data_IF_173584243435
#
_entry.id   IF_173584243435
#
_cell.length_a   1.000
_cell.length_b   1.000
_cell.length_c   1.000
_cell.angle_alpha   90.00
_cell.angle_beta   90.00
_cell.angle_gamma   90.00
#
_symmetry.space_group_name_H-M   'P 1'
#
loop_
_entity.id
_entity.type
_entity.pdbx_description
1 polymer ?
#
# COMPACT_ATOMS: atom_id res chain seq x y z
N UNK A 1 19.84 12.53 27.00
CA UNK A 1 19.85 11.01 26.00
C UNK A 1 19.25 11.74 24.57
N UNK A 2 20.25 11.93 23.81
CA UNK A 2 19.44 12.11 22.41
C UNK A 2 18.69 11.21 21.65
N UNK A 3 17.48 11.18 21.07
CA UNK A 3 16.82 10.27 20.78
C UNK A 3 17.65 10.12 19.05
N UNK A 4 17.85 8.98 18.82
CA UNK A 4 18.04 8.87 17.02
C UNK A 4 17.00 8.78 16.10
N UNK A 5 16.97 10.54 15.62
CA UNK A 5 16.04 10.49 14.63
C UNK A 5 16.16 9.68 13.37
N UNK A 6 15.35 8.90 12.97
CA UNK A 6 15.33 7.80 11.67
C UNK A 6 13.69 8.25 10.85
N UNK A 7 13.84 7.35 9.38
CA UNK A 7 12.73 7.64 8.85
C UNK A 7 12.19 6.39 7.77
N UNK A 8 11.15 6.67 7.59
CA UNK A 8 10.63 5.18 6.39
C UNK A 8 9.78 6.49 5.37
N UNK A 9 9.78 5.72 4.16
CA UNK A 9 9.41 6.33 2.70
C UNK A 9 7.98 5.26 2.68
N UNK A 10 6.89 5.62 2.33
CA UNK A 10 5.67 4.97 2.34
C UNK A 10 5.96 5.03 0.38
N UNK A 11 5.94 3.47 0.38
CA UNK A 11 6.10 3.62 -1.44
C UNK A 11 5.03 3.47 -2.57
N UNK A 12 4.19 4.33 -1.96
CA UNK A 12 3.35 4.81 -2.63
C UNK A 12 3.53 6.61 -2.64
N UNK A 13 4.68 7.34 -2.04
CA UNK A 13 4.21 8.25 -2.39
C UNK A 13 5.10 8.94 -3.40
N UNK A 14 4.37 10.04 -4.18
CA UNK A 14 4.57 10.55 -5.44
C UNK A 14 5.17 12.02 -4.99
N UNK A 15 6.65 12.14 -4.96
CA UNK A 15 6.79 13.31 -5.31
C UNK A 15 7.51 13.67 -6.24
N UNK A 16 6.67 14.88 -7.28
CA UNK A 16 7.14 15.83 -8.51
C UNK A 16 8.19 16.34 -8.31
N UNK A 17 9.03 16.45 -9.44
CA UNK A 17 10.86 16.30 -9.24
C UNK A 17 10.31 18.25 -9.10
N UNK A 18 9.73 19.09 -8.66
CA UNK A 18 9.59 20.45 -8.24
C UNK A 18 9.69 19.93 -6.38
N UNK A 19 8.91 19.50 -5.97
CA UNK A 19 9.16 18.87 -4.59
C UNK A 19 9.99 18.40 -3.70
N UNK A 20 10.80 17.93 -5.02
CA UNK A 20 12.17 16.89 -4.09
C UNK A 20 12.55 17.65 -3.48
N UNK A 21 13.05 18.84 -3.72
CA UNK A 21 14.59 19.77 -3.02
C UNK A 21 13.58 19.96 -1.80
N UNK A 22 12.69 21.08 -1.89
CA UNK A 22 11.24 21.14 -0.29
C UNK A 22 11.04 20.16 0.70
N UNK A 23 11.08 18.87 -0.08
CA UNK A 23 10.94 17.69 0.78
C UNK A 23 11.84 17.49 1.48
N UNK A 24 13.16 17.48 0.62
CA UNK A 24 14.80 16.95 1.45
C UNK A 24 15.29 18.24 2.90
N UNK A 25 15.16 19.21 2.23
CA UNK A 25 15.11 20.32 2.94
C UNK A 25 14.49 20.38 4.79
N UNK A 26 12.86 19.64 4.55
CA UNK A 26 12.04 19.19 5.17
C UNK A 26 12.76 18.55 6.36
N UNK A 27 13.25 17.25 5.34
CA UNK A 27 13.42 16.15 6.28
C UNK A 27 14.85 16.50 6.72
N UNK A 28 15.61 17.11 6.58
CA UNK A 28 17.10 17.81 7.02
C UNK A 28 16.61 18.31 8.43
N UNK A 29 15.84 19.67 8.40
CA UNK A 29 15.33 19.74 9.64
C UNK A 29 15.22 19.13 10.27
N UNK A 30 14.11 18.33 10.04
CA UNK A 30 13.27 17.15 11.00
C UNK A 30 14.34 16.60 11.62
N UNK A 31 14.89 15.76 10.86
CA UNK A 31 16.37 15.41 11.70
C UNK A 31 17.40 15.78 12.43
N UNK A 32 17.66 17.45 11.71
CA UNK A 32 18.69 17.71 13.17
C UNK A 32 17.84 18.47 14.37
N UNK A 33 16.56 18.61 14.52
CA UNK A 33 15.72 18.98 15.36
C UNK A 33 13.98 19.10 14.88
N UNK A 34 13.32 18.03 15.81
CA UNK A 34 12.22 17.67 15.39
C UNK A 34 11.25 18.73 16.26
N UNK A 35 12.03 19.45 17.13
CA UNK A 35 10.52 20.49 18.02
C UNK A 35 10.99 21.81 17.13
N UNK A 36 11.59 21.89 16.01
CA UNK A 36 11.71 23.24 14.94
C UNK A 36 10.69 23.98 14.64
N UNK A 37 10.52 24.93 15.28
CA UNK A 37 9.12 25.79 14.76
C UNK A 37 9.00 25.77 13.25
N UNK A 38 9.99 26.30 12.76
CA UNK A 38 9.79 26.57 10.83
C UNK A 38 9.02 25.08 10.08
N UNK A 39 8.80 24.43 10.55
CA UNK A 39 8.34 22.82 10.36
C UNK A 39 6.68 22.73 11.17
N UNK A 40 6.61 23.76 11.61
CA UNK A 40 4.94 23.45 12.33
C UNK A 40 4.71 22.14 12.61
N UNK A 41 5.46 21.17 12.66
CA UNK A 41 4.40 19.70 13.38
C UNK A 41 3.29 19.97 13.81
N UNK A 42 2.04 19.66 13.88
CA UNK A 42 1.28 19.68 14.52
C UNK A 42 0.17 18.23 14.48
N UNK A 43 -0.72 17.72 15.31
CA UNK A 43 -0.94 16.29 15.77
C UNK A 43 -2.41 17.02 14.79
N UNK A 44 -3.04 16.13 13.87
CA UNK A 44 -4.28 15.79 13.43
C UNK A 44 -5.37 15.66 14.70
N UNK A 45 -6.33 16.44 14.80
CA UNK A 45 -7.21 15.73 15.68
C UNK A 45 -8.10 15.02 15.40
N UNK A 46 -8.68 15.13 14.41
CA UNK A 46 -9.86 14.30 13.56
C UNK A 46 -9.04 12.74 13.50
N UNK A 47 -7.43 12.58 13.31
CA UNK A 47 -7.15 11.51 13.07
C UNK A 47 -7.43 10.07 14.05
N UNK A 48 -7.90 9.28 13.01
CA UNK A 48 -7.80 7.74 13.63
C UNK A 48 -6.98 7.52 14.51
N UNK A 49 -5.81 7.85 13.90
CA UNK A 49 -4.15 7.27 14.58
C UNK A 49 -3.85 8.36 15.21
N UNK A 50 -3.47 8.70 16.25
CA UNK A 50 -2.65 9.62 17.23
C UNK A 50 -1.76 10.14 16.69
N UNK A 51 -0.57 9.09 16.02
CA UNK A 51 0.54 9.52 15.96
C UNK A 51 0.75 10.31 14.09
N UNK A 52 -0.62 10.44 13.12
CA UNK A 52 -0.51 11.25 12.12
C UNK A 52 -0.15 12.61 12.77
N UNK A 53 0.79 13.43 11.98
CA UNK A 53 1.48 15.03 12.01
C UNK A 53 1.50 15.21 10.60
N UNK A 54 1.40 16.28 10.56
CA UNK A 54 1.37 17.12 9.77
C UNK A 54 2.48 18.35 9.75
N UNK A 55 3.32 18.43 8.92
CA UNK A 55 4.16 19.59 8.92
C UNK A 55 4.33 20.76 7.82
N UNK A 56 4.92 21.38 7.76
CA UNK A 56 5.25 22.57 6.85
C UNK A 56 6.13 22.55 6.46
N UNK A 57 5.77 21.61 4.92
CA UNK A 57 7.51 22.02 3.90
C UNK A 57 7.83 23.17 3.27
N UNK A 58 6.44 23.94 2.72
CA UNK A 58 6.56 25.44 2.35
C UNK A 58 5.24 26.03 2.20
N UNK A 59 4.98 26.94 2.10
CA UNK A 59 3.92 27.64 1.69
C UNK A 59 2.54 27.28 1.66
N UNK A 60 2.59 26.56 0.20
CA UNK A 60 2.33 25.43 -0.72
C UNK A 60 1.72 24.16 -0.24
N UNK A 61 2.83 23.64 0.63
CA UNK A 61 3.23 21.96 0.64
C UNK A 61 3.12 21.86 2.36
N UNK A 62 2.17 20.46 2.82
CA UNK A 62 2.30 20.03 3.86
C UNK A 62 2.53 18.56 3.41
N UNK A 63 3.99 18.03 4.77
CA UNK A 63 3.95 16.51 4.65
C UNK A 63 2.65 15.64 5.62
N UNK A 64 2.00 15.02 5.03
CA UNK A 64 1.73 13.95 6.40
C UNK A 64 2.34 12.46 6.56
N UNK A 65 2.57 12.75 7.93
CA UNK A 65 3.68 11.42 8.35
C UNK A 65 3.46 10.82 9.91
N UNK A 66 3.76 9.98 9.90
CA UNK A 66 3.38 9.35 11.35
C UNK A 66 4.47 9.59 12.42
N UNK A 67 4.53 9.86 13.27
CA UNK A 67 5.75 9.97 14.57
C UNK A 67 5.19 8.79 15.45
N UNK A 68 6.42 7.95 15.80
CA UNK A 68 6.66 6.75 16.54
C UNK A 68 7.55 6.75 17.02
N UNK A 69 7.58 6.57 18.62
CA UNK A 69 8.70 6.66 19.54
C UNK A 69 9.14 5.82 20.32
N UNK A 70 10.51 5.15 20.11
CA UNK A 70 10.44 4.28 21.54
C UNK A 70 11.62 4.79 22.78
N UNK A 71 12.00 4.39 23.33
CA UNK A 71 13.52 4.84 23.91
C UNK A 71 14.42 5.56 23.64
N UNK A 72 15.06 5.14 22.40
CA UNK A 72 15.90 5.21 21.18
C UNK A 72 15.39 5.86 20.05
N UNK A 73 14.73 5.78 19.85
CA UNK A 73 13.92 6.21 18.29
C UNK A 73 13.28 7.03 18.54
N UNK A 74 13.62 8.36 17.97
CA UNK A 74 12.36 9.34 17.15
C UNK A 74 12.33 8.84 15.67
N UNK A 75 11.11 8.37 15.44
CA UNK A 75 11.07 8.23 13.81
C UNK A 75 10.12 8.14 13.30
N UNK A 76 9.85 8.88 11.84
CA UNK A 76 8.95 9.34 11.39
C UNK A 76 8.62 8.56 10.14
N UNK A 77 7.18 8.43 9.67
CA UNK A 77 7.09 7.37 8.41
C UNK A 77 6.39 9.10 7.32
N UNK A 78 7.26 9.06 6.28
CA UNK A 78 6.66 10.21 5.48
C UNK A 78 6.00 9.18 4.27
N UNK A 79 4.64 9.78 4.47
CA UNK A 79 2.94 8.93 3.77
C UNK A 79 3.00 9.64 2.55
N UNK A 80 2.36 11.24 2.14
CA UNK A 80 1.96 11.67 1.57
C UNK A 80 2.44 13.55 1.73
N UNK A 81 2.63 13.98 0.64
CA UNK A 81 2.93 15.73 0.64
C UNK A 81 1.94 16.32 -0.36
N UNK A 82 1.07 17.01 0.33
CA UNK A 82 -0.18 17.80 0.03
C UNK A 82 0.13 18.80 -0.25
N UNK A 83 -0.57 19.76 -1.24
CA UNK A 83 -0.71 21.17 -1.46
C UNK A 83 -1.85 21.32 -0.01
N UNK A 84 -1.89 22.80 0.12
CA UNK A 84 -2.62 23.07 1.08
C UNK A 84 -4.18 23.54 0.15
N UNK A 85 -3.89 24.10 -0.34
CA UNK A 85 -5.37 23.91 -1.43
C UNK A 85 -6.35 23.29 -1.41
N UNK A 86 -7.64 23.07 -0.78
CA UNK A 86 -8.55 22.12 -0.84
C UNK A 86 -9.30 21.23 -1.86
N UNK A 87 -9.23 22.36 -3.10
CA UNK A 87 -9.60 22.52 -4.29
C UNK A 87 -9.61 21.64 -5.60
N UNK A 88 -8.42 20.51 -5.21
CA UNK A 88 -8.16 19.77 -6.35
C UNK A 88 -8.26 18.20 -5.70
N UNK A 89 -9.32 17.26 -5.35
CA UNK A 89 -9.58 16.66 -4.77
C UNK A 89 -9.60 15.63 -5.66
N UNK A 90 -8.22 14.99 -5.66
CA UNK A 90 -8.09 13.63 -7.18
C UNK A 90 -8.69 12.60 -6.05
N UNK A 91 -9.51 11.58 -6.68
CA UNK A 91 -10.18 10.70 -6.42
C UNK A 91 -9.75 9.71 -5.71
N UNK A 92 -7.81 9.57 -6.12
CA UNK A 92 -6.97 8.69 -5.25
C UNK A 92 -5.93 8.80 -3.87
N UNK A 93 -6.67 10.35 -2.99
CA UNK A 93 -5.66 10.35 -2.00
C UNK A 93 -6.33 10.28 -0.97
N UNK A 94 -5.03 9.60 0.04
CA UNK A 94 -5.07 9.25 0.80
C UNK A 94 -5.68 10.42 1.96
N UNK A 95 -6.62 9.94 2.83
CA UNK A 95 -7.52 11.18 3.36
C UNK A 95 -6.17 10.71 5.13
N UNK A 96 -5.54 11.79 5.19
CA UNK A 96 -5.07 11.79 6.72
C UNK A 96 -5.68 11.91 7.98
N UNK A 97 -6.66 11.94 7.55
CA UNK A 97 -7.43 11.47 9.23
C UNK A 97 -7.93 9.71 9.74
N UNK A 98 -7.88 9.52 8.03
CA UNK A 98 -8.21 7.70 8.46
C UNK A 98 -6.96 6.76 7.92
N UNK A 99 -5.83 7.54 7.79
CA UNK A 99 -5.05 6.68 8.04
C UNK A 99 -4.53 6.00 9.04
N UNK A 100 -4.12 5.06 9.68
CA UNK A 100 -3.91 4.30 10.56
C UNK A 100 -2.09 2.91 10.30
N UNK A 101 -1.65 3.13 11.28
CA UNK A 101 -0.07 2.01 11.31
C UNK A 101 -0.68 1.20 12.41
N UNK A 102 -0.83 -0.43 11.39
CA UNK A 102 -0.91 -1.32 12.56
C UNK A 102 -0.09 -2.76 11.95
N UNK A 103 -0.17 -3.25 13.40
CA UNK A 103 0.89 -4.56 13.58
C UNK A 103 0.54 -6.03 13.04
N UNK A 104 0.72 -6.20 12.04
CA UNK A 104 0.25 -7.32 11.51
C UNK A 104 0.77 -8.81 12.26
N UNK A 105 -0.64 -9.39 13.08
CA UNK A 105 -0.57 -10.20 14.07
C UNK A 105 0.26 -11.68 13.81
N UNK A 106 0.08 -12.20 12.44
CA UNK A 106 0.65 -13.19 11.50
C UNK A 106 2.36 -13.43 11.62
N UNK A 107 2.62 -12.14 10.76
CA UNK A 107 3.62 -11.90 10.35
C UNK A 107 4.86 -10.69 11.12
N UNK A 108 4.18 -9.71 11.42
CA UNK A 108 5.00 -8.74 12.63
C UNK A 108 4.92 -7.10 11.77
N UNK A 109 4.86 -7.65 10.66
CA UNK A 109 4.47 -6.65 9.73
C UNK A 109 3.95 -5.19 9.71
N UNK A 110 4.63 -4.12 9.80
CA UNK A 110 4.08 -2.66 10.08
C UNK A 110 3.21 -2.67 8.47
N UNK A 111 1.78 -2.43 8.61
CA UNK A 111 0.85 -1.95 7.50
C UNK A 111 0.47 -0.72 7.73
N UNK A 112 0.38 0.41 6.12
CA UNK A 112 -0.60 1.55 6.44
C UNK A 112 -1.51 0.65 5.62
N UNK A 113 -3.09 1.20 6.84
CA UNK A 113 -4.32 1.25 6.33
C UNK A 113 -5.11 2.46 6.40
N UNK A 114 -6.15 2.40 5.23
CA UNK A 114 -7.15 3.58 5.46
C UNK A 114 -8.76 3.22 6.10
N UNK A 115 -8.88 3.70 7.16
CA UNK A 115 -10.68 3.14 7.19
C UNK A 115 -11.66 3.72 6.76
N UNK A 116 -12.48 2.63 6.13
CA UNK A 116 -13.85 3.08 5.56
C UNK A 116 -14.48 4.38 6.16
N UNK A 117 -15.42 5.05 5.45
CA UNK A 117 -15.99 6.03 5.28
C UNK A 117 -16.52 5.44 6.57
N UNK A 118 -17.60 6.31 7.84
CA UNK A 118 -18.47 5.81 8.46
C UNK A 118 -19.74 5.79 7.62
N UNK A 119 -20.53 5.11 7.93
CA UNK A 119 -21.67 4.44 7.06
C UNK A 119 -22.76 5.46 6.53
N UNK A 120 -22.91 6.63 7.18
CA UNK A 120 -23.66 7.59 6.76
C UNK A 120 -23.22 8.86 5.66
N UNK A 121 -22.06 8.78 4.94
CA UNK A 121 -21.70 8.96 4.13
C UNK A 121 -21.66 7.79 2.49
N UNK A 122 -21.98 6.78 3.51
CA UNK A 122 -22.32 5.52 1.73
C UNK A 122 -22.79 5.63 1.07
N UNK A 123 -24.14 6.20 1.25
CA UNK A 123 -25.44 7.09 0.50
C UNK A 123 -25.12 7.70 -0.59
N UNK A 124 -24.19 8.30 -0.83
CA UNK A 124 -23.34 9.42 -1.74
C UNK A 124 -22.69 8.82 -2.49
N UNK A 125 -21.40 7.66 -1.72
CA UNK A 125 -20.12 6.98 -2.28
C UNK A 125 -20.66 6.01 -3.30
N UNK A 126 -22.01 5.27 -2.91
CA UNK A 126 -22.76 4.06 -3.30
C UNK A 126 -22.85 4.54 -5.08
N UNK A 127 -23.57 5.71 -4.85
CA UNK A 127 -24.41 6.40 -6.40
C UNK A 127 -22.91 6.72 -7.07
N UNK A 128 -21.97 6.73 -6.71
CA UNK A 128 -20.72 7.70 -7.24
C UNK A 128 -19.88 6.47 -7.88
N UNK A 129 -19.73 5.48 -6.76
CA UNK A 129 -19.26 4.03 -7.31
C UNK A 129 -19.84 3.57 -8.24
N UNK A 130 -21.08 3.24 -8.27
CA UNK A 130 -22.32 3.12 -9.87
C UNK A 130 -22.18 3.54 -10.73
N UNK A 131 -21.74 4.91 -10.62
CA UNK A 131 -21.72 5.63 -12.04
C UNK A 131 -20.30 5.28 -12.59
N UNK A 132 -19.32 5.52 -11.66
CA UNK A 132 -18.01 5.28 -12.08
C UNK A 132 -17.72 3.51 -12.25
N UNK A 133 -18.10 2.55 -11.97
CA UNK A 133 -18.40 1.30 -12.23
C UNK A 133 -19.12 1.10 -13.89
N UNK A 134 -20.81 1.98 -14.21
CA UNK A 134 -20.79 2.21 -15.25
C UNK A 134 -20.23 2.58 -16.25
N UNK A 135 -19.68 3.87 -16.08
CA UNK A 135 -18.62 4.04 -16.83
C UNK A 135 -17.23 3.63 -17.32
N UNK A 136 -16.89 2.90 -16.39
CA UNK A 136 -15.50 1.74 -16.75
C UNK A 136 -16.34 0.40 -17.29
N UNK A 137 -17.13 -0.09 -17.49
CA UNK A 137 -17.74 -1.09 -18.42
C UNK A 137 -18.22 -0.31 -19.54
N UNK A 138 -18.58 0.71 -19.48
CA UNK A 138 -19.06 1.24 -20.96
C UNK A 138 -17.60 1.75 -21.54
N UNK A 139 -16.44 2.27 -21.06
CA UNK A 139 -15.57 2.62 -21.70
C UNK A 139 -14.25 1.21 -22.31
N UNK A 140 -14.45 0.03 -21.09
CA UNK A 140 -14.09 -1.43 -21.22
C UNK A 140 -14.96 -1.76 -22.68
N UNK A 141 -16.05 -1.79 -22.81
CA UNK A 141 -16.87 -1.74 -24.04
C UNK A 141 -16.11 -1.33 -25.49
N UNK A 142 -16.09 0.01 -25.25
CA UNK A 142 -15.37 0.90 -26.08
C UNK A 142 -14.48 0.52 -26.77
N UNK A 143 -13.57 -0.10 -25.78
CA UNK A 143 -11.98 0.00 -25.43
C UNK A 143 -11.98 -1.78 -26.45
N UNK A 144 -12.85 -2.30 -26.20
CA UNK A 144 -13.18 -3.78 -27.01
C UNK A 144 -13.62 -3.82 -27.92
N UNK A 145 -14.49 -2.82 -28.05
CA UNK A 145 -15.36 -2.87 -29.75
C UNK A 145 -13.90 -2.06 -30.45
N UNK A 146 -13.00 -1.27 -30.23
CA UNK A 146 -12.39 -0.57 -30.74
C UNK A 146 -11.33 -1.24 -31.49
N UNK A 147 -10.68 -2.63 -29.93
CA UNK A 147 -10.04 -3.74 -30.50
C UNK A 147 -10.38 -4.52 -31.81
N UNK A 148 -11.84 -4.87 -31.79
CA UNK A 148 -12.63 -5.75 -32.98
C UNK A 148 -12.73 -5.31 -34.15
N UNK A 149 -12.87 -3.77 -34.00
CA UNK A 149 -12.38 -3.48 -35.54
C UNK A 149 -11.00 -3.43 -36.08
N UNK A 150 -10.16 -2.56 -35.13
CA UNK A 150 -8.44 -3.02 -35.68
C UNK A 150 -8.42 -4.19 -35.71
N UNK A 151 -9.03 -5.20 -35.43
CA UNK A 151 -8.34 -7.24 -35.37
C UNK A 151 -9.03 -7.17 -36.99
N UNK A 152 -10.30 -6.59 -37.05
CA UNK A 152 -10.87 -6.68 -38.48
C UNK A 152 -9.79 -6.21 -39.65
N UNK A 153 -9.69 -4.86 -39.28
CA UNK A 153 -8.79 -4.55 -39.84
C UNK A 153 -7.73 -5.16 -40.81
N UNK A 154 -6.90 -5.58 -39.65
CA UNK A 154 -5.69 -6.41 -39.66
C UNK A 154 -5.99 -7.51 -40.49
N UNK A 155 -7.23 -8.10 -40.18
CA UNK A 155 -7.82 -9.70 -40.99
C UNK A 155 -7.71 -9.86 -42.76
N UNK A 156 -8.25 -8.58 -42.97
CA UNK A 156 -8.31 -8.05 -44.38
C UNK A 156 -6.79 -7.92 -45.34
N UNK A 157 -6.18 -8.07 -44.41
CA UNK A 157 -4.93 -7.68 -45.40
C UNK A 157 -3.37 -9.21 -45.22
N UNK A 158 -3.71 -9.71 -44.79
CA UNK A 158 -3.05 -11.03 -44.92
C UNK A 158 -3.72 -12.79 -44.43
N UNK A 159 -3.99 -12.78 -45.72
CA UNK A 159 -4.44 -14.45 -45.37
C UNK A 159 -3.56 -15.31 -44.92
N UNK A 160 -3.40 -15.93 -43.29
CA UNK A 160 -2.71 -16.95 -43.22
C UNK A 160 -3.53 -17.47 -41.54
N UNK A 161 -3.31 -18.94 -41.47
CA UNK A 161 -4.14 -19.49 -40.87
C UNK A 161 -3.87 -19.68 -39.29
N UNK A 162 -5.30 -19.70 -38.40
CA UNK A 162 -5.28 -20.52 -37.22
C UNK A 162 -5.60 -19.19 -35.86
N UNK A 163 -6.33 -18.88 -36.14
CA UNK A 163 -6.80 -18.43 -34.71
C UNK A 163 -6.83 -19.71 -33.58
N UNK A 164 -5.73 -19.80 -33.03
CA UNK A 164 -5.62 -20.41 -31.41
C UNK A 164 -6.76 -20.31 -30.44
N UNK A 165 -7.36 -20.60 -30.59
CA UNK A 165 -8.64 -20.15 -29.89
C UNK A 165 -7.85 -20.40 -28.57
N UNK A 166 -7.91 -19.23 -27.69
CA UNK A 166 -6.84 -19.12 -25.94
C UNK A 166 -7.95 -20.36 -25.31
N UNK A 167 -7.82 -20.99 -25.07
CA UNK A 167 -8.42 -22.43 -23.96
C UNK A 167 -8.69 -20.84 -22.91
N UNK A 168 -10.19 -20.81 -22.26
CA UNK A 168 -10.31 -20.16 -21.19
C UNK A 168 -9.35 -20.60 -20.06
N UNK A 169 -8.34 -19.75 -19.69
CA UNK A 169 -7.49 -19.62 -18.32
C UNK A 169 -8.13 -19.92 -17.43
N UNK A 170 -7.37 -21.01 -16.74
CA UNK A 170 -8.05 -21.21 -15.72
C UNK A 170 -8.66 -20.07 -14.52
N UNK A 171 -9.32 -20.03 -13.87
CA UNK A 171 -9.62 -19.19 -12.58
C UNK A 171 -8.29 -18.76 -11.69
N UNK A 172 -7.72 -17.94 -11.17
CA UNK A 172 -6.76 -17.44 -10.42
C UNK A 172 -6.28 -18.54 -9.27
N UNK A 173 -7.44 -18.73 -8.58
CA UNK A 173 -7.31 -19.99 -7.41
C UNK A 173 -7.27 -21.24 -7.97
N UNK A 174 -6.99 -21.67 -8.97
CA UNK A 174 -6.72 -23.09 -9.47
C UNK A 174 -5.47 -23.86 -8.77
N UNK A 175 -4.30 -22.96 -8.74
CA UNK A 175 -3.26 -23.44 -8.20
C UNK A 175 -3.21 -23.33 -7.04
N UNK A 176 -3.85 -22.15 -6.00
CA UNK A 176 -4.15 -22.58 -4.48
C UNK A 176 -4.75 -23.64 -4.26
N UNK A 177 -6.07 -23.71 -4.72
CA UNK A 177 -6.93 -24.84 -4.58
C UNK A 177 -6.39 -26.54 -4.70
N UNK A 178 -5.35 -26.51 -5.58
CA UNK A 178 -4.79 -27.76 -6.39
C UNK A 178 -3.88 -28.11 -4.94
N UNK A 179 -3.11 -27.05 -4.79
CA UNK A 179 -2.28 -27.24 -3.01
C UNK A 179 -2.94 -26.89 -2.13
N UNK A 180 -3.96 -27.51 -2.04
CA UNK A 180 -5.11 -27.50 -0.55
C UNK A 180 -5.33 -26.06 0.33
N UNK A 181 -4.64 -25.05 -0.12
CA UNK A 181 -5.19 -24.11 0.53
C UNK A 181 -6.57 -23.85 0.39
N UNK A 182 -6.76 -22.76 1.78
CA UNK A 182 -8.29 -21.83 2.15
C UNK A 182 -7.27 -20.72 2.45
N UNK A 183 -8.87 -19.62 1.99
CA UNK A 183 -8.80 -18.17 2.71
C UNK A 183 -7.86 -17.77 4.05
N UNK A 184 -8.91 -18.93 4.85
CA UNK A 184 -8.31 -18.87 6.36
C UNK A 184 -7.05 -19.44 6.35
N UNK A 185 -6.25 -20.72 5.82
CA UNK A 185 -5.53 -21.02 6.11
C UNK A 185 -4.10 -20.37 5.63
N UNK A 186 -4.42 -19.75 4.40
CA UNK A 186 -3.42 -18.22 3.88
C UNK A 186 -3.28 -16.91 4.70
N UNK A 187 -4.10 -16.79 5.28
CA UNK A 187 -4.61 -15.79 6.22
C UNK A 187 -3.40 -16.60 7.78
N UNK A 188 -3.65 -17.83 8.28
CA UNK A 188 -2.98 -17.85 9.74
C UNK A 188 -1.77 -18.16 9.10
N UNK A 189 -0.94 -18.74 7.82
CA UNK A 189 0.40 -19.00 7.58
C UNK A 189 0.60 -17.58 7.11
N UNK A 190 0.51 -16.63 6.68
CA UNK A 190 1.16 -15.62 5.93
C UNK A 190 0.46 -14.09 6.43
N UNK A 191 -0.73 -14.27 6.64
CA UNK A 191 -1.11 -12.84 7.66
C UNK A 191 -1.73 -12.17 6.12
N UNK A 192 -1.88 -12.70 5.08
CA UNK A 192 -2.70 -11.49 3.88
C UNK A 192 -4.06 -11.33 4.47
N UNK A 193 -4.75 -9.91 3.87
CA UNK A 193 -6.29 -9.45 4.47
C UNK A 193 -7.38 -11.08 4.40
N UNK A 194 -7.42 -11.28 5.18
CA UNK A 194 -8.81 -12.06 4.82
C UNK A 194 -9.76 -11.74 3.51
N UNK A 195 -10.31 -10.70 3.66
CA UNK A 195 -11.06 -10.11 2.91
C UNK A 195 -10.56 -10.24 1.40
N UNK A 196 -9.66 -9.69 1.19
CA UNK A 196 -8.68 -10.18 0.04
C UNK A 196 -8.75 -11.26 -0.39
N UNK A 197 -8.36 -12.07 0.53
CA UNK A 197 -8.40 -13.53 0.17
C UNK A 197 -9.27 -14.17 -0.21
N UNK A 198 -10.69 -14.12 0.29
CA UNK A 198 -12.07 -14.11 -0.27
C UNK A 198 -12.39 -13.92 -1.39
N UNK A 199 -11.97 -12.71 -1.35
CA UNK A 199 -12.18 -11.51 -2.98
C UNK A 199 -11.67 -12.35 -4.06
N UNK A 200 -10.28 -13.02 -3.72
CA UNK A 200 -9.58 -13.45 -4.82
C UNK A 200 -9.93 -14.82 -5.27
N UNK A 201 -10.38 -16.10 -4.36
CA UNK A 201 -11.00 -17.05 -4.33
C UNK A 201 -12.84 -16.76 -5.00
N UNK A 202 -12.83 -15.71 -5.44
CA UNK A 202 -14.24 -15.31 -6.53
C UNK A 202 -14.02 -14.89 -7.54
N UNK A 203 -12.83 -14.63 -7.24
CA UNK A 203 -12.12 -13.88 -9.19
C UNK A 203 -12.10 -15.04 -9.78
N UNK A 204 -12.80 -14.64 -11.40
CA UNK A 204 -13.03 -15.20 -12.37
C UNK A 204 -11.80 -15.47 -13.74
N UNK A 205 -11.05 -14.17 -13.54
CA UNK A 205 -10.16 -13.43 -14.46
C UNK A 205 -8.81 -13.22 -14.32
N UNK A 206 -7.70 -13.17 -14.41
CA UNK A 206 -6.55 -12.47 -14.24
C UNK A 206 -6.92 -11.02 -13.77
N UNK A 207 -7.34 -10.28 -15.09
CA UNK A 207 -7.97 -9.08 -14.79
C UNK A 207 -9.08 -8.42 -13.30
N UNK A 208 -9.90 -9.28 -12.99
CA UNK A 208 -10.25 -9.31 -11.96
C UNK A 208 -9.53 -9.28 -10.62
N UNK A 209 -8.28 -10.04 -10.79
CA UNK A 209 -7.13 -10.18 -9.49
C UNK A 209 -6.36 -9.00 -9.34
N UNK A 210 -5.85 -8.78 -10.88
CA UNK A 210 -5.42 -7.44 -11.13
C UNK A 210 -6.25 -6.25 -10.38
N UNK A 211 -7.47 -5.93 -10.67
CA UNK A 211 -8.26 -4.99 -10.26
C UNK A 211 -8.47 -4.96 -8.43
N UNK A 212 -7.95 -6.13 -7.42
CA UNK A 212 -8.24 -6.47 -6.40
C UNK A 212 -6.92 -6.47 -5.74
N UNK A 213 -5.63 -6.41 -6.33
CA UNK A 213 -4.44 -6.54 -6.34
C UNK A 213 -4.13 -4.83 -6.04
N UNK A 214 -4.54 -4.04 -7.01
CA UNK A 214 -3.59 -3.10 -7.39
C UNK A 214 -4.02 -1.91 -6.10
N UNK A 215 -4.89 -2.12 -4.92
CA UNK A 215 -4.77 -1.29 -4.09
C UNK A 215 -3.73 -1.79 -2.64
N UNK A 216 -3.61 -3.12 -2.93
CA UNK A 216 -3.08 -3.51 -1.75
C UNK A 216 -1.42 -3.41 -1.17
N UNK A 217 -0.76 -3.23 -0.27
CA UNK A 217 0.64 -3.52 0.35
C UNK A 217 1.58 -4.50 -0.91
N UNK A 218 2.48 -3.79 -1.09
CA UNK A 218 3.14 -4.73 -2.51
C UNK A 218 3.49 -5.69 -2.00
N UNK A 219 4.02 -6.01 -0.64
CA UNK A 219 3.75 -7.77 -0.25
C UNK A 219 2.72 -8.75 0.02
N UNK A 220 1.64 -8.22 0.10
CA UNK A 220 0.54 -9.24 -0.37
C UNK A 220 0.59 -9.21 -1.74
N UNK A 221 0.15 -8.20 -2.46
CA UNK A 221 0.32 -8.46 -3.94
C UNK A 221 1.14 -9.83 -4.42
N UNK A 222 2.82 -9.27 -3.99
CA UNK A 222 3.49 -10.43 -4.60
C UNK A 222 3.63 -11.59 -3.99
N UNK A 223 3.05 -12.03 -2.75
CA UNK A 223 2.32 -13.16 -2.20
C UNK A 223 1.25 -13.74 -3.09
N UNK A 224 0.36 -13.18 -3.20
CA UNK A 224 -1.06 -13.75 -3.43
C UNK A 224 -0.42 -14.51 -5.36
N UNK A 225 0.10 -12.87 -5.86
CA UNK A 225 0.77 -13.74 -7.53
C UNK A 225 1.86 -14.99 -7.71
N UNK A 226 2.37 -15.18 -6.65
CA UNK A 226 3.50 -16.35 -6.10
C UNK A 226 2.75 -17.68 -6.01
N UNK A 227 1.38 -17.91 -4.82
CA UNK A 227 0.72 -18.24 -4.59
C UNK A 227 -0.21 -18.88 -5.93
N UNK A 228 -0.80 -17.88 -6.82
CA UNK A 228 -1.60 -18.09 -8.09
C UNK A 228 -0.33 -18.78 -9.53
N UNK A 229 0.74 -18.45 -8.66
CA UNK A 229 2.32 -19.17 -10.24
C UNK A 229 2.45 -20.60 -9.91
N UNK A 230 1.73 -20.92 -8.58
CA UNK A 230 2.03 -22.29 -8.09
C UNK A 230 3.23 -22.43 -7.08
N UNK A 231 3.68 -21.55 -6.70
CA UNK A 231 4.30 -20.96 -5.31
C UNK A 231 3.85 -21.58 -4.41
N UNK A 232 4.61 -22.52 -3.17
CA UNK A 232 3.88 -23.02 -1.71
C UNK A 232 3.99 -21.74 -0.81
N UNK A 233 3.88 -21.83 0.25
CA UNK A 233 3.56 -20.68 1.40
C UNK A 233 4.75 -20.73 1.97
N UNK A 234 5.71 -21.46 1.63
CA UNK A 234 7.25 -21.43 2.57
C UNK A 234 7.94 -20.95 1.70
N UNK A 235 7.77 -21.44 0.21
CA UNK A 235 8.50 -20.55 -0.97
C UNK A 235 8.52 -19.33 -1.53
N UNK A 236 6.99 -18.89 -1.07
CA UNK A 236 6.37 -17.22 -0.98
C UNK A 236 6.94 -16.95 0.29
N UNK A 237 6.76 -16.69 1.53
CA UNK A 237 7.22 -16.49 2.95
C UNK A 237 9.13 -16.61 2.63
N UNK A 238 9.90 -17.23 2.48
CA UNK A 238 11.28 -17.14 2.33
C UNK A 238 11.59 -16.15 1.11
N UNK A 239 10.96 -16.23 0.50
CA UNK A 239 11.34 -14.91 -1.25
C UNK A 239 11.07 -13.86 -0.53
N UNK A 240 9.92 -13.25 0.24
CA UNK A 240 9.45 -12.49 0.79
C UNK A 240 10.45 -11.80 2.06
N UNK A 241 10.97 -12.60 2.58
CA UNK A 241 11.48 -12.47 3.94
C UNK A 241 10.43 -12.49 5.49
N UNK A 242 8.97 -12.83 5.31
CA UNK A 242 8.35 -13.00 5.88
C UNK A 242 8.43 -13.76 7.48
N UNK A 243 8.20 -13.23 8.28
CA UNK A 243 8.60 -14.20 9.45
C UNK A 243 7.18 -15.07 9.64
N UNK A 244 6.98 -16.13 10.84
CA UNK A 244 5.85 -16.72 10.95
C UNK A 244 5.87 -16.12 12.56
N UNK A 245 4.57 -16.04 13.02
CA UNK A 245 4.63 -15.36 14.23
C UNK A 245 4.19 -16.60 14.98
N UNK A 246 4.48 -16.99 16.43
CA UNK A 246 3.25 -17.60 16.94
C UNK A 246 2.12 -16.96 17.51
N UNK A 247 0.81 -17.85 17.19
CA UNK A 247 -0.55 -17.14 17.70
C UNK A 247 -0.74 -16.24 18.91
N UNK A 248 -1.05 -14.99 18.77
CA UNK A 248 -0.63 -13.83 19.79
C UNK A 248 0.49 -13.55 20.40
N UNK A 249 1.48 -14.13 19.64
CA UNK A 249 2.88 -13.51 19.65
C UNK A 249 3.30 -11.98 20.30
N UNK A 250 2.18 -11.33 19.43
CA UNK A 250 2.34 -9.51 19.14
C UNK A 250 1.61 -9.00 20.47
N UNK A 251 0.36 -9.74 21.04
CA UNK A 251 -0.46 -9.49 22.33
C UNK A 251 0.38 -9.88 23.92
N UNK A 252 0.93 -11.23 23.49
CA UNK A 252 1.99 -11.60 24.64
C UNK A 252 3.54 -11.20 24.56
N UNK A 253 4.08 -10.25 23.48
CA UNK A 253 5.14 -9.66 24.01
C UNK A 253 5.13 -8.68 25.09
N UNK A 254 4.10 -7.96 25.76
CA UNK A 254 3.65 -6.61 26.40
C UNK A 254 5.29 -5.61 25.74
N UNK A 255 5.21 -5.56 24.77
CA UNK A 255 5.82 -4.20 24.12
C UNK A 255 4.89 -3.43 23.90
N UNK A 256 5.26 -2.04 24.03
CA UNK A 256 4.25 -0.80 23.23
C UNK A 256 4.20 -1.13 22.07
N UNK A 257 3.20 -0.70 21.23
CA UNK A 257 2.71 -0.53 20.12
C UNK A 257 3.58 0.30 19.28
N UNK A 258 4.50 1.28 19.70
CA UNK A 258 5.21 2.18 18.97
C UNK A 258 6.32 0.64 18.59
N UNK A 259 7.04 0.29 19.31
CA UNK A 259 7.93 -0.47 19.78
C UNK A 259 7.68 -1.89 19.00
N UNK A 260 6.52 -1.87 18.50
CA UNK A 260 6.04 -3.20 17.45
C UNK A 260 6.38 -2.92 16.37
N UNK A 261 5.72 -1.45 15.94
CA UNK A 261 5.64 -0.85 14.49
C UNK A 261 6.94 -1.01 14.03
N UNK A 262 7.61 -0.10 15.12
CA UNK A 262 9.88 -0.14 14.59
C UNK A 262 9.66 -1.56 14.39
N UNK A 263 10.04 -2.20 14.77
CA UNK A 263 10.32 -3.42 14.67
C UNK A 263 9.18 -3.96 13.52
N UNK A 264 8.39 -4.10 13.26
CA UNK A 264 7.97 -4.13 11.66
C UNK A 264 8.39 -3.51 10.42
N UNK A 265 8.32 -2.49 10.84
CA UNK A 265 9.27 -1.76 9.59
C UNK A 265 10.61 -1.82 9.41
N UNK A 266 11.40 -2.94 10.42
CA UNK A 266 12.75 -2.92 10.32
C UNK A 266 12.60 -4.43 9.42
N UNK A 267 11.72 -5.11 9.03
CA UNK A 267 11.76 -6.76 8.44
C UNK A 267 11.54 -6.19 6.98
N UNK A 268 12.76 -7.57 6.25
CA UNK A 268 13.17 -6.94 5.04
C UNK A 268 11.86 -7.01 4.04
N UNK A 269 10.48 -7.84 4.17
CA UNK A 269 9.52 -7.60 3.70
C UNK A 269 8.97 -6.22 3.67
N UNK A 270 8.87 -5.33 4.73
CA UNK A 270 8.69 -4.19 4.57
C UNK A 270 9.23 -3.32 3.67
N UNK A 271 9.87 -3.75 3.25
CA UNK A 271 10.86 -2.64 2.37
C UNK A 271 10.28 -2.63 1.02
N UNK A 272 9.68 -3.65 0.77
CA UNK A 272 8.39 -3.47 -0.04
C UNK A 272 6.99 -1.93 0.06
N UNK A 273 7.12 -2.03 1.10
CA UNK A 273 6.13 -0.79 1.55
C UNK A 273 6.53 0.29 1.64
N UNK A 274 7.91 0.13 2.36
CA UNK A 274 8.27 1.41 3.51
C UNK A 274 9.98 1.38 3.03
N UNK A 275 10.47 2.33 2.54
CA UNK A 275 12.09 2.52 2.55
C UNK A 275 12.18 2.91 3.86
N UNK A 276 12.88 1.96 4.84
CA UNK A 276 13.34 2.94 5.34
C UNK A 276 14.72 3.32 5.75
N UNK A 277 15.24 4.17 6.31
CA UNK A 277 16.60 4.85 6.77
C UNK A 277 17.18 5.51 7.79
N UNK A 278 18.06 4.87 8.06
CA UNK A 278 18.58 4.51 9.90
C UNK A 278 19.40 5.51 9.93
N UNK A 279 20.14 6.23 8.75
CA UNK A 279 20.86 7.58 8.90
C UNK A 279 20.15 8.68 7.55
N UNK A 280 20.47 9.02 8.13
CA UNK A 280 19.59 10.62 7.23
C UNK A 280 20.93 11.47 6.70
N UNK A 281 22.02 10.41 6.19
CA UNK A 281 23.17 11.49 5.09
C UNK A 281 22.16 11.94 3.93
N UNK A 282 22.50 13.26 3.41
CA UNK A 282 22.13 14.02 2.66
C UNK A 282 22.45 12.96 1.11
N UNK A 283 23.46 12.82 1.48
CA UNK A 283 23.55 11.55 -0.16
C UNK A 283 22.31 10.43 -0.39
N UNK A 284 21.96 9.94 0.85
CA UNK A 284 21.03 8.68 0.84
C UNK A 284 19.69 9.21 0.44
N UNK A 285 19.35 10.72 0.81
CA UNK A 285 18.19 11.36 0.58
C UNK A 285 18.06 11.74 -0.40
N UNK A 286 19.17 11.85 -1.68
CA UNK A 286 19.07 12.00 -2.91
C UNK A 286 19.15 11.28 -4.16
N UNK A 287 18.80 9.97 -3.38
CA UNK A 287 19.10 8.36 -4.43
C UNK A 287 17.36 8.30 -4.30
N UNK A 288 16.57 8.71 -3.46
CA UNK A 288 15.71 8.27 -3.52
C UNK A 288 14.47 9.05 -4.02
#
# INVERSE_FOLDING_TARGET
>A
MTQMVTFSFYSGLRLDGALHKPVMNFLQKLAEDPTNPSLRIKTLSNAVDKRVRTGRVNDQFRAVLFEIRDAETHHFVLVDVDSHDEGNAKAERLDPARLRLTVNPVNGLTQLTQEAPPAADTAAAESTSEAKAKAAAEAAEKLAAKQQEQARHLSEADGVDAVVAEKPKAPPRTEMEHNGYTPASLYEELGVDQALLEAVWRAESEAELQLLLNARPTWEHDAILGLVAGYTVDEVRDSLGLKKLEPGAVEQSGADEDTLLLAGLRQPAAELDFAYLDDVDTESLRAV
#
